data_IF_746501838420
#
_entry.id   IF_746501838420
#
_cell.length_a   1.000
_cell.length_b   1.000
_cell.length_c   1.000
_cell.angle_alpha   90.00
_cell.angle_beta   90.00
_cell.angle_gamma   90.00
#
_symmetry.space_group_name_H-M   'P 1'
#
loop_
_entity.id
_entity.type
_entity.pdbx_description
1 polymer ?
#
# COMPACT_ATOMS: atom_id res chain seq x y z
N UNK A 1 -2.79 18.73 -24.15
CA UNK A 1 -1.75 18.49 -22.88
C UNK A 1 -2.26 17.16 -22.75
N UNK A 2 -0.83 15.95 -22.94
CA UNK A 2 -1.49 14.32 -22.81
C UNK A 2 -1.86 14.02 -21.84
N UNK A 3 -2.87 13.25 -21.70
CA UNK A 3 -3.84 12.79 -20.33
C UNK A 3 -2.84 12.00 -19.21
N UNK A 4 -2.51 12.43 -18.25
CA UNK A 4 -1.90 11.91 -17.03
C UNK A 4 -2.34 10.19 -16.85
N UNK A 5 -1.13 9.61 -17.07
CA UNK A 5 -1.96 8.26 -16.46
C UNK A 5 -1.32 7.88 -14.91
N UNK A 6 -1.80 6.80 -14.07
CA UNK A 6 -1.30 6.36 -12.49
C UNK A 6 -0.03 6.24 -12.82
N UNK A 7 0.50 5.36 -13.95
CA UNK A 7 1.88 5.00 -14.43
C UNK A 7 2.85 5.87 -14.16
N UNK A 8 2.66 6.75 -14.88
CA UNK A 8 3.38 8.65 -15.59
C UNK A 8 3.61 9.07 -14.00
N UNK A 9 2.42 9.24 -13.37
CA UNK A 9 2.42 10.32 -12.25
C UNK A 9 3.22 9.27 -10.82
N UNK A 10 2.90 8.10 -10.89
CA UNK A 10 3.61 7.21 -9.58
C UNK A 10 5.30 6.97 -10.30
N UNK A 11 5.82 7.17 -11.42
CA UNK A 11 6.97 6.84 -11.70
C UNK A 11 7.53 8.31 -11.32
N UNK A 12 6.98 9.34 -11.65
CA UNK A 12 7.39 10.78 -10.99
C UNK A 12 7.76 10.90 -9.60
N UNK A 13 6.39 10.36 -8.73
CA UNK A 13 6.52 10.18 -7.39
C UNK A 13 7.81 9.09 -6.62
N UNK A 14 7.67 8.47 -7.78
CA UNK A 14 9.33 7.12 -6.95
C UNK A 14 10.65 8.12 -6.99
N UNK A 15 10.71 8.51 -8.49
CA UNK A 15 12.45 9.06 -8.75
C UNK A 15 12.24 10.52 -7.17
N UNK A 16 11.03 11.62 -7.04
CA UNK A 16 11.34 12.16 -5.82
C UNK A 16 11.04 12.11 -4.68
N UNK A 17 10.74 10.72 -4.19
CA UNK A 17 10.38 10.43 -2.88
C UNK A 17 11.96 9.62 -2.65
N UNK A 18 12.48 8.61 -3.87
CA UNK A 18 14.03 7.92 -3.86
C UNK A 18 15.31 9.82 -3.51
N UNK A 19 14.34 10.42 -4.31
CA UNK A 19 15.98 11.18 -3.69
C UNK A 19 15.41 11.71 -2.85
N UNK A 20 14.20 11.99 -2.11
CA UNK A 20 14.13 12.60 -0.60
C UNK A 20 14.54 11.59 0.12
N UNK A 21 14.55 10.47 0.10
CA UNK A 21 15.18 9.79 1.26
C UNK A 21 16.41 9.22 1.05
N UNK A 22 16.63 9.86 0.32
CA UNK A 22 18.55 9.75 -0.04
C UNK A 22 19.36 10.47 0.96
N UNK A 23 20.45 9.98 1.40
CA UNK A 23 21.28 10.28 2.45
C UNK A 23 21.80 11.99 1.88
N UNK A 24 22.06 13.22 2.65
CA UNK A 24 22.20 13.81 2.22
C UNK A 24 21.83 15.25 0.97
N UNK A 25 20.93 14.15 0.95
CA UNK A 25 19.04 14.85 0.29
C UNK A 25 19.02 16.42 0.57
N UNK A 26 18.70 17.18 -0.52
CA UNK A 26 18.44 18.67 -0.63
C UNK A 26 16.71 18.54 -0.07
N UNK A 27 16.13 18.37 0.66
CA UNK A 27 14.70 17.75 1.43
C UNK A 27 14.00 19.46 0.77
N UNK A 28 14.02 20.15 1.63
CA UNK A 28 13.83 21.81 1.03
C UNK A 28 13.50 22.24 -0.52
N UNK A 29 14.71 21.58 -0.99
CA UNK A 29 14.35 21.61 -2.52
C UNK A 29 13.61 20.87 -3.13
N UNK A 30 13.15 19.52 -2.79
CA UNK A 30 12.03 18.55 -3.20
C UNK A 30 10.83 18.17 -2.87
N UNK A 31 11.06 18.90 -1.62
CA UNK A 31 9.39 19.12 -0.67
C UNK A 31 8.46 19.76 -1.74
N UNK A 32 8.59 20.80 -2.53
CA UNK A 32 7.64 21.44 -3.22
C UNK A 32 7.39 21.08 -4.40
N UNK A 33 8.53 20.41 -5.30
CA UNK A 33 8.30 19.18 -6.27
C UNK A 33 7.31 18.05 -6.27
N UNK A 34 7.02 17.65 -4.75
CA UNK A 34 6.77 16.73 -4.23
C UNK A 34 5.03 16.99 -4.06
N UNK A 35 4.62 18.28 -3.74
CA UNK A 35 3.50 19.34 -3.22
C UNK A 35 2.96 19.64 -4.39
N UNK A 36 3.52 19.72 -5.50
CA UNK A 36 3.34 20.53 -7.04
C UNK A 36 3.10 19.22 -7.50
N UNK A 37 3.42 17.74 -7.21
CA UNK A 37 2.55 16.71 -7.91
C UNK A 37 1.62 16.33 -7.56
N UNK A 38 1.40 16.30 -6.21
CA UNK A 38 0.19 15.71 -5.27
C UNK A 38 -1.09 16.68 -5.86
N UNK A 39 -0.96 17.88 -5.55
CA UNK A 39 -1.36 19.27 -6.15
C UNK A 39 -2.34 18.85 -7.32
N UNK A 40 -1.60 18.28 -8.31
CA UNK A 40 -1.62 17.80 -9.82
C UNK A 40 -2.18 16.58 -10.24
N UNK A 41 -2.12 15.67 -8.78
CA UNK A 41 -2.64 14.66 -9.22
C UNK A 41 -4.31 14.23 -8.65
N UNK A 42 -4.11 15.02 -7.17
CA UNK A 42 -5.38 14.81 -6.60
C UNK A 42 -6.58 15.77 -7.58
N UNK A 43 -5.90 16.99 -8.11
CA UNK A 43 -7.06 17.48 -9.36
C UNK A 43 -7.37 16.49 -10.32
N UNK A 44 -6.58 15.32 -10.97
CA UNK A 44 -7.06 14.69 -11.46
C UNK A 44 -7.85 13.17 -11.08
N UNK A 45 -8.94 12.35 -12.18
CA UNK A 45 -9.72 11.60 -12.38
C UNK A 45 -8.73 10.14 -11.53
N UNK A 46 -6.91 10.14 -11.37
CA UNK A 46 -6.68 9.09 -10.82
C UNK A 46 -7.07 8.71 -9.71
N UNK A 47 -7.10 9.41 -8.35
CA UNK A 47 -7.54 9.02 -6.82
C UNK A 47 -9.76 8.18 -7.41
N UNK A 48 -10.53 9.13 -7.79
CA UNK A 48 -11.44 8.47 -8.20
C UNK A 48 -11.12 6.53 -8.75
N UNK A 49 -10.72 6.85 -9.89
CA UNK A 49 -10.54 5.64 -10.61
C UNK A 49 -10.00 4.45 -9.12
N UNK A 50 -8.98 4.74 -8.45
CA UNK A 50 -8.82 3.64 -7.30
C UNK A 50 -9.49 3.58 -6.48
N UNK A 51 -10.69 4.50 -6.29
CA UNK A 51 -11.67 4.22 -5.67
C UNK A 51 -12.77 3.32 -6.34
N UNK A 52 -12.77 3.32 -7.55
CA UNK A 52 -13.68 2.80 -8.38
C UNK A 52 -13.54 1.10 -8.71
N UNK A 53 -12.03 0.89 -8.33
CA UNK A 53 -11.36 -0.31 -8.91
C UNK A 53 -11.31 -0.79 -7.34
N UNK A 54 -11.14 -0.29 -6.38
CA UNK A 54 -10.55 -1.24 -5.32
C UNK A 54 -11.45 -0.90 -3.99
N UNK A 55 -12.38 0.46 -3.89
CA UNK A 55 -12.91 0.22 -2.66
C UNK A 55 -14.38 0.49 -2.60
N UNK A 56 -14.97 1.14 -4.36
CA UNK A 56 -16.33 0.82 -4.52
C UNK A 56 -16.84 -0.98 -4.67
N UNK A 57 -16.07 -1.81 -4.82
CA UNK A 57 -16.86 -3.10 -4.46
C UNK A 57 -16.40 -3.53 -2.75
N UNK A 58 -16.31 -2.93 -2.24
CA UNK A 58 -16.55 -3.12 -0.46
C UNK A 58 -17.20 -2.02 0.25
N UNK A 59 -17.25 -0.96 -0.09
CA UNK A 59 -17.90 0.34 0.24
C UNK A 59 -18.77 1.31 -0.26
N UNK A 60 -20.16 0.87 -0.22
CA UNK A 60 -21.10 1.56 -0.80
C UNK A 60 -21.25 3.47 -0.36
N UNK A 61 -20.29 3.86 0.10
CA UNK A 61 -20.21 5.03 0.88
C UNK A 61 -19.42 5.85 0.09
N UNK A 62 -19.49 7.38 0.14
CA UNK A 62 -18.80 7.82 -1.17
C UNK A 62 -17.37 8.27 -0.22
N UNK A 63 -16.52 7.38 -0.90
CA UNK A 63 -15.15 7.90 -0.45
C UNK A 63 -14.67 8.18 -1.01
N UNK A 64 -13.42 9.50 -0.81
CA UNK A 64 -12.70 9.72 -1.80
C UNK A 64 -10.61 9.38 -1.28
N UNK A 65 -9.90 9.60 -2.44
CA UNK A 65 -8.98 9.29 -2.08
C UNK A 65 -7.84 10.40 -3.10
N UNK A 66 -7.01 10.39 -1.78
CA UNK A 66 -6.03 11.78 -2.11
C UNK A 66 -4.42 11.40 -1.60
N UNK A 67 -3.91 12.17 -2.39
CA UNK A 67 -1.71 11.66 -2.31
C UNK A 67 -1.78 12.93 -1.55
N UNK A 68 -0.64 12.63 -0.41
CA UNK A 68 -0.17 13.58 0.68
C UNK A 68 1.17 13.28 0.25
N UNK A 69 2.11 14.47 0.40
CA UNK A 69 3.33 14.29 0.37
C UNK A 69 3.92 15.18 1.74
N UNK A 70 3.54 15.36 2.15
CA UNK A 70 4.04 16.16 3.50
C UNK A 70 4.46 15.54 4.18
N UNK A 71 6.04 16.12 4.42
CA UNK A 71 7.55 15.10 5.07
C UNK A 71 7.87 16.02 6.12
N UNK A 72 7.11 17.45 6.55
CA UNK A 72 8.18 18.30 7.30
C UNK A 72 8.33 17.53 8.47
N UNK A 73 7.64 16.86 9.02
CA UNK A 73 7.49 16.46 10.58
C UNK A 73 8.70 15.28 10.50
N UNK A 74 9.00 14.62 8.86
CA UNK A 74 9.76 13.15 9.11
C UNK A 74 8.85 12.68 8.43
N UNK A 75 9.19 11.44 7.76
CA UNK A 75 8.80 10.50 7.20
C UNK A 75 7.78 9.69 7.83
N UNK A 76 6.65 9.71 7.93
CA UNK A 76 5.47 8.45 8.39
C UNK A 76 6.13 7.05 8.24
N UNK A 77 5.47 6.10 9.31
CA UNK A 77 5.48 4.98 8.65
C UNK A 77 3.78 4.53 8.30
N UNK A 78 2.88 5.08 8.42
CA UNK A 78 1.77 5.03 7.61
C UNK A 78 1.66 5.62 6.23
N UNK A 79 1.63 4.52 5.38
CA UNK A 79 1.57 4.78 4.00
C UNK A 79 0.36 4.69 3.27
N UNK A 80 -0.57 4.43 4.46
CA UNK A 80 -2.18 5.44 4.17
C UNK A 80 -2.78 5.62 5.34
N UNK A 81 -3.95 6.31 5.28
CA UNK A 81 -4.61 6.69 6.80
C UNK A 81 -6.15 6.84 5.79
N UNK A 82 -7.37 6.65 6.93
CA UNK A 82 -8.43 6.84 6.62
C UNK A 82 -8.97 7.52 7.56
N UNK A 83 -9.49 9.07 6.94
CA UNK A 83 -10.40 9.93 7.86
C UNK A 83 -11.53 9.70 8.02
N UNK A 84 -12.42 9.31 8.89
CA UNK A 84 -14.22 9.49 8.74
C UNK A 84 -14.19 10.49 9.08
N UNK A 85 -14.34 11.39 9.28
CA UNK A 85 -14.80 12.64 9.41
C UNK A 85 -15.03 13.23 7.60
N UNK A 86 -13.88 13.30 7.11
CA UNK A 86 -13.97 13.49 6.08
C UNK A 86 -14.49 12.54 4.68
N UNK A 87 -14.45 11.22 5.17
CA UNK A 87 -14.05 10.21 4.37
C UNK A 87 -13.12 10.01 3.49
N UNK A 88 -12.11 10.49 3.51
CA UNK A 88 -10.93 10.56 2.77
C UNK A 88 -9.80 9.47 3.18
N UNK A 89 -9.13 8.61 1.98
CA UNK A 89 -8.24 7.79 1.70
C UNK A 89 -7.31 8.37 1.71
N UNK A 90 -5.91 8.75 2.75
CA UNK A 90 -5.18 9.47 2.36
C UNK A 90 -3.85 8.77 1.87
N UNK A 91 -2.96 8.36 0.80
CA UNK A 91 -1.98 7.84 0.11
C UNK A 91 -0.89 8.67 0.56
N UNK A 92 0.53 7.95 1.40
CA UNK A 92 1.49 9.07 1.35
C UNK A 92 2.72 8.49 0.26
N UNK A 93 3.00 8.83 -0.51
CA UNK A 93 3.97 8.28 -1.73
C UNK A 93 5.50 7.94 -1.29
N UNK A 94 5.87 8.97 -0.41
CA UNK A 94 6.86 8.96 0.17
C UNK A 94 7.55 7.54 1.12
N UNK A 95 6.46 7.30 2.07
CA UNK A 95 6.42 6.24 3.12
C UNK A 95 6.48 4.95 2.14
N UNK A 96 5.21 4.88 0.90
CA UNK A 96 4.77 3.82 0.09
C UNK A 96 6.66 3.37 -0.21
N UNK A 97 7.46 4.99 -0.79
CA UNK A 97 8.22 4.17 -1.76
C UNK A 97 9.69 3.74 -0.40
N UNK A 98 9.48 4.51 0.68
CA UNK A 98 10.05 4.26 1.75
C UNK A 98 9.75 2.47 2.21
N UNK A 99 8.94 1.79 2.29
CA UNK A 99 8.47 0.47 2.07
C UNK A 99 9.03 -0.62 1.55
N UNK A 100 8.83 -0.22 0.04
CA UNK A 100 9.02 -0.42 -1.14
C UNK A 100 10.70 -0.86 -0.96
N UNK A 101 11.77 0.43 -0.88
CA UNK A 101 12.90 0.22 -0.32
C UNK A 101 13.22 -1.15 0.22
N UNK A 102 12.55 -0.40 1.55
CA UNK A 102 12.69 -1.47 2.80
C UNK A 102 12.53 -2.86 2.53
N UNK A 103 12.07 -3.04 1.37
CA UNK A 103 11.41 -4.62 1.03
C UNK A 103 12.68 -5.50 0.56
N UNK A 104 12.94 -4.27 -0.31
CA UNK A 104 13.89 -4.55 -1.34
C UNK A 104 15.44 -4.97 -0.55
N UNK A 105 15.80 -3.92 -0.19
CA UNK A 105 17.07 -4.13 0.54
C UNK A 105 17.04 -5.36 1.85
N UNK A 106 16.15 -6.00 2.45
CA UNK A 106 16.03 -6.76 3.42
C UNK A 106 16.31 -7.85 2.84
N UNK A 107 17.32 -8.29 4.25
CA UNK A 107 17.90 -9.78 3.93
C UNK A 107 16.82 -10.32 4.74
N UNK A 108 16.72 -11.65 4.39
CA UNK A 108 15.82 -12.85 4.54
C UNK A 108 16.05 -12.80 6.67
N UNK A 109 15.65 -12.87 7.61
CA UNK A 109 15.48 -12.88 8.58
C UNK A 109 16.27 -14.41 8.90
N UNK A 110 16.71 -15.04 9.88
CA UNK A 110 17.18 -16.05 10.47
C UNK A 110 15.61 -16.31 11.50
N UNK A 111 15.05 -17.33 11.40
CA UNK A 111 14.08 -17.95 11.75
C UNK A 111 14.55 -18.20 13.22
N UNK A 112 15.86 -18.46 13.88
CA UNK A 112 15.88 -18.64 14.60
C UNK A 112 15.97 -17.78 16.02
N UNK A 113 16.10 -16.72 15.44
CA UNK A 113 16.43 -15.58 16.15
C UNK A 113 15.51 -13.99 15.95
N UNK A 114 14.41 -14.14 15.15
CA UNK A 114 13.40 -13.22 14.81
C UNK A 114 11.67 -14.26 15.24
N UNK A 115 11.26 -13.12 16.23
CA UNK A 115 10.05 -13.22 16.18
C UNK A 115 9.19 -14.03 15.15
N UNK A 116 8.40 -14.73 15.68
CA UNK A 116 7.49 -15.30 13.86
C UNK A 116 6.93 -14.38 12.86
N UNK A 117 6.09 -13.81 13.42
CA UNK A 117 5.25 -13.03 12.70
C UNK A 117 6.26 -12.23 12.07
N UNK A 118 7.08 -11.17 12.35
CA UNK A 118 8.29 -10.31 12.23
C UNK A 118 9.06 -10.96 10.97
N UNK A 119 9.43 -12.08 11.33
CA UNK A 119 10.13 -13.03 10.10
C UNK A 119 9.19 -13.41 9.06
N UNK A 120 7.81 -13.69 9.27
CA UNK A 120 6.51 -14.22 8.45
C UNK A 120 6.93 -12.69 7.45
N UNK A 121 6.27 -12.24 8.39
CA UNK A 121 6.52 -10.21 7.20
C UNK A 121 6.84 -9.92 6.32
N UNK A 122 8.49 -10.19 7.01
CA UNK A 122 9.98 -9.40 6.81
C UNK A 122 10.05 -10.30 4.95
N UNK A 123 9.97 -11.95 5.06
CA UNK A 123 9.68 -12.55 4.33
C UNK A 123 8.89 -12.19 2.99
N UNK A 124 7.84 -12.18 3.30
CA UNK A 124 6.55 -11.25 2.49
C UNK A 124 6.78 -10.07 1.87
N UNK A 125 7.24 -9.39 2.78
CA UNK A 125 7.73 -8.05 1.61
C UNK A 125 8.80 -8.17 0.68
N UNK A 126 9.79 -8.90 1.06
CA UNK A 126 10.60 -9.20 -0.05
C UNK A 126 10.17 -9.47 -0.94
N UNK A 127 9.41 -10.85 -1.22
CA UNK A 127 8.09 -11.13 -2.11
C UNK A 127 7.35 -10.50 -3.20
N UNK A 128 7.11 -9.60 -1.83
CA UNK A 128 6.06 -8.03 -2.29
C UNK A 128 6.52 -7.45 -3.40
N UNK A 129 7.87 -7.08 -3.29
CA UNK A 129 8.56 -5.95 -3.84
C UNK A 129 9.30 -6.53 -5.04
N UNK A 130 8.96 -7.82 -5.59
CA UNK A 130 9.20 -8.52 -6.89
C UNK A 130 8.49 -7.72 -8.05
N UNK A 131 6.91 -7.36 -7.37
CA UNK A 131 6.11 -6.64 -8.32
C UNK A 131 6.66 -5.02 -8.40
N UNK A 132 5.91 -4.60 -9.80
CA UNK A 132 6.56 -2.95 -10.24
C UNK A 132 5.73 -2.16 -9.54
N UNK A 133 6.09 -1.12 -9.13
CA UNK A 133 5.19 -0.31 -8.38
C UNK A 133 3.97 0.14 -8.26
N UNK A 134 3.25 0.17 -9.48
CA UNK A 134 2.22 0.23 -9.38
C UNK A 134 0.94 -1.30 -8.78
N UNK A 135 1.42 -1.96 -9.23
CA UNK A 135 0.80 -3.55 -8.42
C UNK A 135 0.97 -3.42 -7.08
N UNK A 136 2.07 -2.72 -6.52
CA UNK A 136 2.51 -2.55 -5.45
C UNK A 136 1.67 -1.48 -4.02
N UNK A 137 1.67 -0.27 -5.52
CA UNK A 137 0.42 0.84 -4.81
C UNK A 137 -0.87 0.29 -4.59
N UNK A 138 -1.44 -0.38 -5.25
CA UNK A 138 -2.67 -1.50 -5.24
C UNK A 138 -2.76 -2.30 -4.47
N UNK A 139 -1.83 -3.00 -3.54
CA UNK A 139 -1.59 -3.95 -2.62
C UNK A 139 -1.95 -2.74 -1.42
N UNK A 140 -1.05 -1.84 -1.44
CA UNK A 140 -1.45 -1.01 -0.28
C UNK A 140 -2.64 -0.08 -0.24
N UNK A 141 -3.46 -0.18 -1.24
CA UNK A 141 -4.82 0.57 -1.13
C UNK A 141 -6.03 -0.97 -0.97
N UNK A 142 -5.46 -1.92 -1.18
CA UNK A 142 -6.38 -2.72 -0.79
C UNK A 142 -6.15 -2.97 0.76
N UNK A 143 -5.04 -3.28 1.28
CA UNK A 143 -4.63 -3.07 2.90
C UNK A 143 -5.69 -2.33 3.31
N UNK A 144 -5.97 -0.77 3.21
CA UNK A 144 -6.36 -0.11 3.57
C UNK A 144 -8.03 -0.32 3.51
N UNK A 145 -8.38 -0.70 2.87
CA UNK A 145 -9.54 -1.54 2.53
C UNK A 145 -9.62 -2.53 3.71
N UNK A 146 -9.08 -3.51 3.89
CA UNK A 146 -9.12 -4.29 4.80
C UNK A 146 -8.74 -3.88 5.93
N UNK A 147 -8.31 -2.63 6.46
CA UNK A 147 -8.22 -2.38 7.83
C UNK A 147 -9.73 -1.61 8.06
N UNK A 148 -10.07 -0.76 6.81
CA UNK A 148 -11.60 -0.44 7.20
C UNK A 148 -12.68 -1.23 7.46
N UNK A 149 -12.58 -2.63 6.46
CA UNK A 149 -13.09 -3.45 7.01
C UNK A 149 -13.21 -4.83 8.22
N UNK A 150 -12.12 -4.58 8.90
CA UNK A 150 -11.80 -4.91 10.01
C UNK A 150 -11.56 -6.52 10.07
N UNK A 151 -10.79 -7.05 8.66
CA UNK A 151 -10.75 -8.15 8.19
C UNK A 151 -9.58 -9.06 9.17
N UNK A 152 -8.51 -8.59 9.88
CA UNK A 152 -8.18 -8.87 11.00
C UNK A 152 -8.24 -8.80 12.48
N UNK A 153 -9.52 -8.34 12.53
CA UNK A 153 -9.99 -8.06 14.31
C UNK A 153 -10.37 -8.91 14.44
N UNK A 154 -10.13 -9.65 15.96
CA UNK A 154 -10.31 -10.82 16.53
C UNK A 154 -11.84 -10.19 17.30
N UNK A 155 -13.01 -10.72 17.47
CA UNK A 155 -14.03 -10.21 18.32
C UNK A 155 -14.17 -11.14 19.57
N UNK A 156 -13.86 -11.23 20.71
CA UNK A 156 -13.83 -11.86 21.65
C UNK A 156 -15.38 -11.58 22.32
N UNK A 157 -15.87 -12.49 22.91
CA UNK A 157 -16.77 -13.27 23.75
C UNK A 157 -17.08 -11.22 24.81
N UNK A 158 -18.11 -10.82 23.92
CA UNK A 158 -18.40 -9.46 24.92
C UNK A 158 -18.26 -8.07 24.18
N UNK A 159 -18.11 -8.43 22.63
CA UNK A 159 -18.06 -7.34 21.78
C UNK A 159 -16.89 -6.27 21.99
N UNK A 160 -15.74 -6.69 22.18
CA UNK A 160 -14.50 -5.88 22.27
C UNK A 160 -13.54 -6.29 21.18
N UNK A 161 -13.44 -5.66 20.20
CA UNK A 161 -12.93 -5.76 19.15
C UNK A 161 -11.06 -5.53 19.59
N UNK A 162 -10.36 -6.81 19.57
CA UNK A 162 -8.61 -6.30 19.63
C UNK A 162 -8.50 -6.51 18.23
N UNK A 163 -7.26 -6.09 18.10
CA UNK A 163 -6.59 -5.60 17.22
C UNK A 163 -5.19 -6.85 17.46
N UNK A 164 -5.93 -7.56 16.26
CA UNK A 164 -4.89 -8.75 16.65
C UNK A 164 -2.97 -8.82 15.79
N UNK A 165 -2.36 -9.86 16.68
CA UNK A 165 -1.06 -9.21 16.43
C UNK A 165 -0.94 -9.80 15.37
N UNK A 166 -0.17 -9.10 14.69
CA UNK A 166 0.66 -8.88 13.29
C UNK A 166 -0.76 -8.54 12.70
N UNK A 167 -1.34 -7.59 12.80
CA UNK A 167 -2.64 -7.23 11.73
C UNK A 167 -2.24 -6.65 10.18
N UNK A 168 -0.69 -5.89 10.67
CA UNK A 168 -0.38 -5.40 9.39
C UNK A 168 0.12 -6.58 8.42
N UNK A 169 0.20 -7.91 8.45
CA UNK A 169 0.76 -8.80 7.86
C UNK A 169 -0.27 -9.78 7.45
N UNK A 170 -1.39 -9.86 8.25
CA UNK A 170 -2.80 -10.18 8.22
C UNK A 170 -3.68 -9.56 6.95
N UNK A 171 -3.96 -8.08 7.12
CA UNK A 171 -4.46 -7.30 6.06
C UNK A 171 -3.71 -7.29 4.62
N UNK A 172 -2.35 -7.47 4.90
CA UNK A 172 -1.31 -7.36 3.03
C UNK A 172 -1.61 -9.05 3.16
N UNK A 173 -2.05 -9.92 3.29
CA UNK A 173 -1.95 -11.28 3.03
C UNK A 173 -3.30 -11.73 2.24
N UNK A 174 -4.26 -10.55 2.95
CA UNK A 174 -5.56 -10.63 2.18
C UNK A 174 -5.75 -9.86 1.03
N UNK A 175 -5.14 -8.12 1.14
CA UNK A 175 -4.75 -7.38 0.29
C UNK A 175 -4.07 -8.02 -0.56
N UNK A 176 -3.76 -8.89 -0.81
CA UNK A 176 -2.72 -9.73 -1.53
C UNK A 176 -3.45 -11.05 -2.59
N UNK A 177 -4.44 -11.50 -1.82
CA UNK A 177 -5.25 -12.37 -2.25
C UNK A 177 -6.39 -11.12 -3.68
N UNK A 178 -6.71 -10.18 -2.71
CA UNK A 178 -7.76 -9.54 -3.58
C UNK A 178 -6.84 -8.42 -5.06
N UNK A 179 -5.74 -8.43 -4.63
CA UNK A 179 -5.12 -8.55 -5.94
C UNK A 179 -4.94 -9.39 -6.80
N UNK A 180 -4.53 -10.52 -6.52
CA UNK A 180 -4.63 -11.69 -7.33
C UNK A 180 -5.80 -11.79 -8.41
N UNK A 181 -7.14 -11.60 -7.76
CA UNK A 181 -8.31 -11.96 -7.93
C UNK A 181 -8.33 -10.97 -9.33
N UNK A 182 -8.92 -9.43 -8.57
CA UNK A 182 -8.28 -8.45 -9.66
C UNK A 182 -7.29 -8.56 -11.04
N UNK A 183 -6.55 -8.89 -10.63
CA UNK A 183 -5.38 -8.96 -11.62
C UNK A 183 -5.78 -10.20 -12.78
N UNK A 184 -6.49 -11.14 -11.96
CA UNK A 184 -7.06 -12.62 -12.79
C UNK A 184 -8.05 -12.09 -14.01
N UNK A 185 -9.11 -11.37 -13.23
CA UNK A 185 -10.38 -10.79 -13.98
C UNK A 185 -9.86 -9.81 -14.81
N UNK A 186 -8.91 -8.85 -14.59
CA UNK A 186 -8.97 -7.36 -15.33
C UNK A 186 -7.84 -8.25 -17.04
N UNK A 187 -6.83 -8.57 -16.34
CA UNK A 187 -5.76 -8.72 -17.09
C UNK A 187 -5.54 -10.33 -17.71
N UNK A 188 -6.07 -11.04 -16.93
CA UNK A 188 -6.46 -12.33 -17.40
C UNK A 188 -5.18 -13.85 -17.01
N UNK A 189 -3.84 -12.76 -16.39
CA UNK A 189 -2.68 -13.16 -16.07
C UNK A 189 -2.65 -13.57 -14.43
N UNK A 190 -1.76 -14.78 -14.46
CA UNK A 190 -1.18 -15.05 -12.96
C UNK A 190 -0.23 -13.86 -11.88
N UNK A 191 -0.96 -13.22 -11.29
CA UNK A 191 0.09 -12.22 -10.73
C UNK A 191 1.41 -13.10 -9.87
N UNK A 192 0.99 -14.33 -9.21
CA UNK A 192 2.54 -14.99 -8.90
C UNK A 192 3.29 -14.99 -10.20
N UNK A 193 2.98 -16.03 -11.02
CA UNK A 193 3.44 -16.32 -12.12
C UNK A 193 4.58 -14.89 -12.95
N UNK A 194 3.68 -13.82 -12.99
CA UNK A 194 4.22 -12.86 -13.49
C UNK A 194 4.89 -12.03 -12.84
N UNK A 195 5.42 -12.26 -11.69
CA UNK A 195 6.46 -11.59 -10.64
C UNK A 195 7.51 -11.91 -10.50
N UNK A 196 7.29 -13.85 -10.38
CA UNK A 196 8.04 -15.04 -9.68
C UNK A 196 7.55 -15.06 -8.17
N UNK A 197 6.91 -14.50 -7.69
CA UNK A 197 5.91 -14.67 -6.18
C UNK A 197 6.23 -16.15 -5.95
N UNK A 198 6.57 -16.59 -4.90
CA UNK A 198 6.38 -17.66 -3.93
C UNK A 198 6.09 -17.64 -2.85
N UNK A 199 5.20 -16.94 -2.50
CA UNK A 199 4.24 -17.26 -1.27
C UNK A 199 2.82 -17.85 -1.19
N UNK A 200 2.79 -18.43 -0.56
CA UNK A 200 1.21 -19.31 -0.37
C UNK A 200 0.33 -19.14 0.95
N UNK A 201 1.12 -18.22 2.20
CA UNK A 201 0.59 -18.37 3.13
C UNK A 201 -1.11 -17.14 3.19
N UNK A 202 -1.05 -16.50 1.80
CA UNK A 202 -2.08 -15.85 1.34
C UNK A 202 -3.67 -16.71 0.90
N UNK A 203 -3.00 -18.09 0.77
CA UNK A 203 -4.16 -18.82 0.21
C UNK A 203 -4.90 -19.27 1.20
N UNK A 204 -4.56 -19.61 2.75
CA UNK A 204 -5.17 -19.64 4.36
C UNK A 204 -5.95 -18.63 4.76
N UNK A 205 -5.82 -17.18 4.14
CA UNK A 205 -6.53 -16.08 4.97
C UNK A 205 -8.28 -16.32 4.08
N UNK A 206 -9.07 -16.41 4.95
CA UNK A 206 -10.50 -17.12 5.01
C UNK A 206 -10.88 -15.65 4.82
N UNK A 207 -11.89 -14.70 4.47
CA UNK A 207 -12.61 -13.40 4.89
C UNK A 207 -12.78 -12.52 3.53
N UNK A 208 -14.25 -12.46 3.25
CA UNK A 208 -14.87 -11.86 2.64
C UNK A 208 -16.13 -10.37 3.19
#
# INVERSE_FOLDING_TARGET
MAQRTLATCWKQYQKLSLNYLAEGADRDAIQPKLDDLSDRVNKDTIGAVLVSLFIHPFFTDPVKMDFDTDCREGVSDQRSAFDPETNVITIRPVSVFQLYEFGRNLEAPDPARTEMVTCRYHRFLIEMTKMSPVPFLFLLVLQRVAFMAEIAHLEKRGGVIEVAEGESYHTMLWAFKELEVWTRRQRGVNLRAQYGICWYEADWITGR
#
